data_IF_908927623567
#
_entry.id   IF_908927623567
#
_cell.length_a   1.000
_cell.length_b   1.000
_cell.length_c   1.000
_cell.angle_alpha   90.00
_cell.angle_beta   90.00
_cell.angle_gamma   90.00
#
_symmetry.space_group_name_H-M   'P 1'
#
loop_
_entity.id
_entity.type
_entity.pdbx_description
1 polymer ?
#
# COMPACT_ATOMS: atom_id res chain seq x y z
N UNK A 1 -18.09 51.82 -74.94
CA UNK A 1 -16.95 50.81 -74.88
C UNK A 1 -15.77 51.11 -73.87
N UNK A 2 -16.57 50.29 -73.37
CA UNK A 2 -15.04 49.91 -72.15
C UNK A 2 -14.26 48.35 -72.42
N UNK A 3 -13.03 48.65 -72.82
CA UNK A 3 -12.28 47.48 -73.42
C UNK A 3 -11.81 46.44 -72.57
N UNK A 4 -12.04 45.44 -73.21
CA UNK A 4 -12.14 43.92 -71.95
C UNK A 4 -10.71 43.32 -72.07
N UNK A 5 -9.81 44.02 -70.95
CA UNK A 5 -8.31 43.87 -70.85
C UNK A 5 -8.48 42.91 -69.75
N UNK A 6 -8.87 41.79 -70.03
CA UNK A 6 -7.96 40.38 -69.25
C UNK A 6 -6.51 40.56 -68.54
N UNK A 7 -6.50 40.88 -67.06
CA UNK A 7 -5.36 40.32 -66.58
C UNK A 7 -4.58 39.24 -66.75
N UNK A 8 -3.54 39.10 -66.85
CA UNK A 8 -2.39 37.62 -67.13
C UNK A 8 -2.30 37.29 -65.62
N UNK A 9 -3.18 36.08 -65.40
CA UNK A 9 -2.71 34.97 -64.48
C UNK A 9 -2.07 35.18 -63.29
N UNK A 10 -1.69 35.15 -62.25
CA UNK A 10 -1.08 34.35 -61.08
C UNK A 10 -1.64 32.86 -61.20
N UNK A 11 -1.44 32.10 -61.72
CA UNK A 11 -1.09 30.49 -61.57
C UNK A 11 0.24 30.07 -61.23
N UNK A 12 0.53 29.92 -59.88
CA UNK A 12 1.59 29.76 -58.95
C UNK A 12 2.35 28.41 -59.80
N UNK A 13 3.62 28.66 -59.86
CA UNK A 13 4.43 27.98 -60.62
C UNK A 13 4.46 26.85 -59.81
N UNK A 14 4.27 25.45 -60.19
CA UNK A 14 4.96 24.43 -59.72
C UNK A 14 4.63 23.89 -58.52
N UNK A 15 3.18 23.42 -58.43
CA UNK A 15 2.58 22.83 -56.85
C UNK A 15 2.22 21.51 -57.34
N UNK A 16 2.83 21.00 -57.54
CA UNK A 16 2.67 19.52 -57.61
C UNK A 16 1.90 19.39 -56.48
N UNK A 17 0.46 18.11 -56.32
CA UNK A 17 -0.02 17.85 -55.36
C UNK A 17 0.95 16.64 -54.85
N UNK A 18 1.63 16.65 -53.57
CA UNK A 18 2.48 16.16 -52.84
C UNK A 18 1.73 14.87 -52.77
N UNK A 19 2.40 13.75 -53.28
CA UNK A 19 1.48 12.48 -52.87
C UNK A 19 0.72 12.11 -51.71
N UNK A 20 -0.78 11.77 -51.36
CA UNK A 20 -0.90 11.48 -50.11
C UNK A 20 0.13 10.65 -49.12
N UNK A 21 1.13 9.39 -49.85
CA UNK A 21 1.70 8.73 -49.22
C UNK A 21 2.69 10.00 -48.70
N UNK A 22 3.45 10.39 -48.92
CA UNK A 22 4.56 11.08 -49.01
C UNK A 22 3.69 12.48 -47.81
N UNK A 23 3.02 12.93 -47.54
CA UNK A 23 2.58 13.80 -46.67
C UNK A 23 2.42 13.11 -45.18
N UNK A 24 2.05 11.35 -45.40
CA UNK A 24 1.63 10.68 -44.41
C UNK A 24 2.80 10.23 -43.84
N UNK A 25 4.00 10.09 -44.52
CA UNK A 25 5.17 9.94 -44.36
C UNK A 25 5.91 11.34 -43.26
N UNK A 26 5.48 12.00 -43.67
CA UNK A 26 6.27 13.59 -43.10
C UNK A 26 5.53 13.41 -42.36
N UNK A 27 3.89 13.65 -41.98
CA UNK A 27 3.26 13.46 -40.57
C UNK A 27 3.86 12.38 -39.68
N UNK A 28 4.22 11.23 -40.08
CA UNK A 28 4.52 10.07 -39.34
C UNK A 28 5.64 9.90 -38.76
N UNK A 29 6.65 11.08 -39.17
CA UNK A 29 8.01 11.47 -39.44
C UNK A 29 8.31 12.50 -38.10
N UNK A 30 7.36 13.74 -38.23
CA UNK A 30 7.06 14.27 -36.54
C UNK A 30 6.36 14.06 -35.88
N UNK A 31 5.46 12.95 -36.12
CA UNK A 31 4.83 12.76 -34.42
C UNK A 31 6.18 11.63 -33.97
N UNK A 32 6.85 10.97 -34.72
CA UNK A 32 7.82 10.04 -34.33
C UNK A 32 8.94 10.98 -33.44
N UNK A 33 9.59 12.13 -33.72
CA UNK A 33 10.32 13.21 -33.32
C UNK A 33 9.71 13.96 -32.29
N UNK A 34 8.27 13.93 -32.25
CA UNK A 34 7.76 14.18 -31.27
C UNK A 34 7.60 13.05 -29.67
N UNK A 35 7.25 12.35 -29.88
CA UNK A 35 7.49 11.02 -29.66
C UNK A 35 9.35 11.00 -28.92
N UNK A 36 10.42 11.03 -29.98
CA UNK A 36 11.59 10.30 -29.15
C UNK A 36 11.84 11.90 -28.44
N UNK A 37 11.33 13.43 -28.76
CA UNK A 37 11.76 14.50 -27.68
C UNK A 37 11.44 14.27 -26.52
N UNK A 38 9.60 13.68 -26.27
CA UNK A 38 9.05 13.56 -25.06
C UNK A 38 10.20 12.29 -23.89
N UNK A 39 10.24 11.40 -24.68
CA UNK A 39 10.83 9.99 -24.42
C UNK A 39 12.21 10.49 -23.30
N UNK A 40 13.28 11.47 -24.69
CA UNK A 40 14.21 12.13 -24.18
C UNK A 40 13.99 13.30 -22.65
N UNK A 41 13.24 14.00 -23.09
CA UNK A 41 12.91 14.77 -21.73
C UNK A 41 12.47 14.03 -20.25
N UNK A 42 11.51 12.95 -20.53
CA UNK A 42 11.38 11.85 -19.09
C UNK A 42 12.64 11.54 -18.98
N UNK A 43 13.57 10.79 -19.90
CA UNK A 43 14.66 10.16 -19.35
C UNK A 43 15.66 11.23 -18.70
N UNK A 44 15.76 12.54 -19.33
CA UNK A 44 16.62 13.76 -18.70
C UNK A 44 16.25 14.20 -17.35
N UNK A 45 15.00 14.02 -17.07
CA UNK A 45 14.18 13.85 -15.54
C UNK A 45 14.34 13.17 -14.63
N UNK A 46 14.99 11.82 -15.30
CA UNK A 46 15.02 10.90 -14.52
C UNK A 46 16.48 10.44 -13.97
N UNK A 47 17.23 10.80 -15.14
CA UNK A 47 18.62 11.04 -14.91
C UNK A 47 18.87 12.09 -14.07
N UNK A 48 18.28 13.38 -14.22
CA UNK A 48 18.69 14.96 -13.15
C UNK A 48 18.46 14.25 -11.68
N UNK A 49 17.27 13.21 -11.70
CA UNK A 49 16.89 12.97 -10.04
C UNK A 49 17.61 12.17 -9.29
N UNK A 50 18.26 11.10 -10.03
CA UNK A 50 19.11 10.12 -9.76
C UNK A 50 20.17 10.11 -9.72
N UNK A 51 20.71 11.24 -10.78
CA UNK A 51 22.13 12.05 -10.12
C UNK A 51 22.40 12.83 -9.32
N UNK A 52 21.55 13.87 -8.97
CA UNK A 52 21.00 14.20 -7.57
C UNK A 52 21.23 13.66 -6.37
N UNK A 53 20.06 12.13 -6.30
CA UNK A 53 20.50 11.48 -5.13
C UNK A 53 21.30 10.75 -5.14
N UNK A 54 21.81 10.35 -5.97
CA UNK A 54 23.31 9.35 -6.01
C UNK A 54 24.49 10.28 -5.71
N UNK A 55 24.64 11.81 -5.62
CA UNK A 55 25.56 13.02 -5.04
C UNK A 55 25.08 13.11 -3.69
N UNK A 56 24.34 13.56 -3.21
CA UNK A 56 23.89 13.70 -2.22
C UNK A 56 24.34 12.72 -1.09
N UNK A 57 24.06 11.59 -1.86
CA UNK A 57 23.95 10.10 -0.58
C UNK A 57 25.88 9.83 -0.44
N UNK A 58 26.52 10.45 -1.66
CA UNK A 58 27.82 9.90 -1.03
C UNK A 58 28.91 10.98 -0.74
N UNK A 59 28.44 12.05 -0.43
CA UNK A 59 28.86 13.34 0.25
C UNK A 59 28.42 13.38 2.00
N UNK A 60 27.50 12.17 2.15
CA UNK A 60 26.98 11.56 3.31
C UNK A 60 27.78 10.17 3.97
N UNK A 61 28.63 9.49 3.20
CA UNK A 61 29.48 8.71 3.62
C UNK A 61 30.81 8.91 3.74
N UNK A 62 31.11 10.11 3.21
CA UNK A 62 32.60 10.46 3.59
C UNK A 62 32.80 11.40 5.34
N UNK A 63 31.98 11.41 5.83
CA UNK A 63 31.78 12.25 7.12
C UNK A 63 31.63 10.92 8.48
N UNK A 64 31.78 9.77 8.35
CA UNK A 64 31.61 8.48 9.08
C UNK A 64 33.09 8.22 9.79
N UNK A 65 34.15 8.53 8.94
CA UNK A 65 34.90 7.88 9.17
C UNK A 65 35.87 9.00 10.15
N UNK A 66 35.43 9.50 11.29
CA UNK A 66 36.31 10.29 12.82
C UNK A 66 35.66 8.89 13.61
N UNK A 67 36.94 8.77 14.90
CA UNK A 67 36.91 7.95 15.67
C UNK A 67 36.88 8.58 17.31
N UNK A 68 36.08 9.08 17.91
CA UNK A 68 35.96 9.10 19.34
C UNK A 68 35.06 8.96 20.41
N UNK A 69 35.09 7.64 20.69
CA UNK A 69 35.63 7.61 22.31
C UNK A 69 34.74 9.37 23.30
N UNK A 70 33.87 7.92 23.61
CA UNK A 70 33.62 8.15 24.93
C UNK A 70 31.82 7.85 25.18
N UNK A 71 31.84 6.92 26.52
CA UNK A 71 31.15 6.86 27.60
C UNK A 71 29.51 7.46 27.28
N UNK A 72 28.49 5.87 27.55
CA UNK A 72 27.63 6.05 28.23
C UNK A 72 26.62 6.93 28.75
N UNK A 73 25.47 6.79 28.52
CA UNK A 73 24.40 7.01 29.76
C UNK A 73 23.64 7.75 29.91
N UNK A 74 22.00 7.24 29.66
CA UNK A 74 20.45 7.54 30.13
C UNK A 74 20.60 8.90 29.75
N UNK A 75 19.63 9.23 28.83
CA UNK A 75 18.12 9.85 27.96
C UNK A 75 18.28 10.37 26.35
N UNK A 76 17.18 10.20 25.97
CA UNK A 76 17.13 11.02 24.82
C UNK A 76 15.43 10.53 24.32
N UNK A 77 14.91 11.53 25.01
CA UNK A 77 13.26 12.21 24.23
C UNK A 77 14.05 13.22 23.88
N UNK A 78 13.79 13.73 22.65
CA UNK A 78 13.74 14.83 21.71
C UNK A 78 15.25 15.23 21.28
N UNK A 79 15.37 14.70 20.32
CA UNK A 79 16.50 15.47 19.02
C UNK A 79 16.00 15.55 17.76
N UNK A 80 15.67 17.18 18.03
CA UNK A 80 15.29 17.61 16.59
C UNK A 80 16.97 17.14 15.43
N UNK A 81 16.41 17.06 14.27
CA UNK A 81 17.34 17.73 12.85
C UNK A 81 16.73 17.02 11.75
N UNK A 82 16.33 18.19 10.75
CA UNK A 82 16.85 18.04 9.49
C UNK A 82 16.19 17.39 8.34
N UNK A 83 15.10 17.98 7.50
CA UNK A 83 15.62 17.19 5.75
C UNK A 83 14.98 16.28 5.58
N UNK A 84 14.12 15.56 5.90
CA UNK A 84 13.38 14.00 5.60
C UNK A 84 12.69 14.26 4.63
N UNK A 85 13.27 13.68 3.58
CA UNK A 85 12.10 14.06 2.16
C UNK A 85 10.93 13.19 2.66
N UNK A 86 10.14 13.42 2.43
CA UNK A 86 8.57 12.82 2.87
C UNK A 86 8.60 11.51 2.11
N UNK A 87 8.97 10.81 3.56
CA UNK A 87 8.57 9.22 3.40
C UNK A 87 7.27 8.75 2.90
N UNK A 88 7.27 8.46 1.44
CA UNK A 88 5.59 8.13 1.01
C UNK A 88 5.24 7.25 2.11
N UNK A 89 4.23 7.67 2.74
CA UNK A 89 3.42 6.36 3.82
C UNK A 89 2.44 6.22 2.72
N UNK A 90 2.08 4.54 2.86
CA UNK A 90 1.39 3.94 1.89
C UNK A 90 0.12 3.90 2.82
N UNK A 91 -1.23 4.51 2.75
CA UNK A 91 -2.33 3.98 3.68
C UNK A 91 -2.96 2.81 3.43
N UNK A 92 -3.16 1.88 3.73
CA UNK A 92 -3.90 0.42 3.53
C UNK A 92 -4.89 0.19 4.93
N UNK A 93 -5.66 -0.14 3.93
CA UNK A 93 -7.11 -0.51 5.13
C UNK A 93 -7.33 -2.46 5.36
N UNK A 94 -7.70 -2.09 6.66
CA UNK A 94 -7.67 -3.40 7.01
C UNK A 94 -9.10 -3.33 7.79
N UNK A 95 -9.85 -4.76 7.83
CA UNK A 95 -11.14 -5.02 8.46
C UNK A 95 -10.82 -6.35 9.50
N UNK A 96 -11.33 -5.94 10.73
CA UNK A 96 -10.99 -6.94 11.26
C UNK A 96 -12.67 -7.71 12.23
N UNK A 97 -13.00 -8.16 11.40
CA UNK A 97 -14.35 -8.96 11.69
C UNK A 97 -14.57 -10.50 12.58
N UNK A 98 -15.70 -10.53 13.09
CA UNK A 98 -16.25 -11.96 13.87
C UNK A 98 -16.98 -12.85 13.19
N UNK A 99 -17.24 -13.90 13.08
CA UNK A 99 -18.72 -14.90 12.76
C UNK A 99 -18.91 -15.39 13.81
N UNK A 100 -20.13 -15.94 14.68
CA UNK A 100 -20.45 -16.87 15.55
C UNK A 100 -21.17 -17.84 15.07
N UNK A 101 -21.62 -19.01 15.90
CA UNK A 101 -22.15 -20.26 15.13
C UNK A 101 -22.66 -20.66 16.43
N UNK A 102 -24.40 -20.95 16.88
CA UNK A 102 -24.85 -21.56 18.28
C UNK A 102 -23.95 -23.10 17.98
N UNK A 103 -23.77 -23.51 19.14
CA UNK A 103 -23.77 -25.20 19.48
C UNK A 103 -24.65 -25.63 20.21
N UNK A 104 -25.70 -26.46 19.89
CA UNK A 104 -26.75 -27.11 20.02
C UNK A 104 -26.45 -27.91 20.94
N UNK A 105 -26.77 -27.98 22.37
CA UNK A 105 -26.86 -28.94 23.78
C UNK A 105 -26.90 -29.75 23.22
N UNK A 106 -27.39 -30.62 22.33
CA UNK A 106 -27.50 -32.39 21.72
C UNK A 106 -25.89 -32.65 20.95
N UNK A 107 -25.38 -31.40 20.77
CA UNK A 107 -23.97 -31.61 19.94
C UNK A 107 -22.90 -31.31 21.25
N UNK A 108 -23.28 -31.32 22.36
CA UNK A 108 -22.37 -30.35 23.37
C UNK A 108 -21.83 -31.88 24.45
N UNK A 109 -20.63 -32.09 24.54
CA UNK A 109 -20.15 -32.36 25.59
C UNK A 109 -20.26 -31.89 26.62
N UNK A 110 -20.96 -32.51 27.75
CA UNK A 110 -21.60 -32.17 29.21
C UNK A 110 -20.79 -31.42 29.96
N UNK A 111 -19.11 -31.61 29.23
CA UNK A 111 -17.77 -31.05 30.43
C UNK A 111 -17.62 -29.53 29.85
N UNK A 112 -18.13 -29.30 28.44
CA UNK A 112 -17.80 -28.27 27.61
C UNK A 112 -18.77 -27.22 28.01
N UNK A 113 -18.22 -26.05 28.49
CA UNK A 113 -18.82 -24.84 28.81
C UNK A 113 -19.37 -24.08 27.71
N UNK A 114 -18.42 -24.14 26.54
CA UNK A 114 -19.03 -23.44 24.97
C UNK A 114 -20.02 -23.57 24.91
N UNK A 115 -20.52 -22.53 24.43
CA UNK A 115 -22.41 -22.36 23.82
C UNK A 115 -22.18 -22.11 22.04
N UNK A 116 -20.58 -21.11 21.90
CA UNK A 116 -21.07 -20.97 20.64
C UNK A 116 -19.24 -21.48 20.20
N UNK A 117 -18.65 -21.08 18.59
CA UNK A 117 -18.05 -21.62 17.56
C UNK A 117 -17.73 -19.95 17.48
N UNK A 118 -16.87 -19.35 17.59
CA UNK A 118 -16.54 -18.22 16.72
C UNK A 118 -15.60 -18.74 15.75
N UNK A 119 -15.53 -17.53 15.11
CA UNK A 119 -14.18 -17.14 14.01
C UNK A 119 -13.96 -16.07 13.86
N UNK A 120 -12.58 -15.54 14.20
CA UNK A 120 -11.78 -14.05 13.78
C UNK A 120 -11.24 -13.90 12.44
N UNK A 121 -11.57 -13.07 11.71
CA UNK A 121 -11.03 -12.73 10.56
C UNK A 121 -9.97 -11.65 10.13
N UNK A 122 -9.51 -11.14 9.90
CA UNK A 122 -8.08 -10.33 9.18
C UNK A 122 -7.95 -10.17 7.85
N UNK A 123 -8.63 -9.06 7.03
CA UNK A 123 -8.78 -9.20 5.53
C UNK A 123 -8.89 -7.69 4.92
N UNK A 124 -8.21 -7.46 3.81
CA UNK A 124 -8.19 -6.07 3.36
C UNK A 124 -9.86 -5.80 2.76
N UNK A 125 -10.08 -4.27 2.04
CA UNK A 125 -11.54 -4.46 1.37
C UNK A 125 -11.04 -4.86 0.32
N UNK A 126 -12.29 -4.92 -0.74
CA UNK A 126 -12.49 -5.48 -2.42
C UNK A 126 -11.79 -3.88 -2.88
N UNK A 127 -10.85 -5.19 -3.85
CA UNK A 127 -9.86 -4.31 -4.82
C UNK A 127 -8.85 -3.32 -3.88
N UNK A 128 -8.41 -3.86 -2.58
CA UNK A 128 -6.58 -3.43 -2.07
C UNK A 128 -5.85 -4.54 -2.50
N UNK A 129 -4.74 -4.94 -2.45
CA UNK A 129 -4.50 -5.66 -2.36
C UNK A 129 -3.89 -6.76 -1.58
N UNK A 130 -3.77 -7.94 -1.72
CA UNK A 130 -3.76 -8.89 -0.28
C UNK A 130 -3.35 -8.39 0.72
N UNK A 131 -4.13 -9.11 2.17
CA UNK A 131 -3.13 -9.39 3.55
C UNK A 131 -1.80 -9.78 3.31
N UNK A 132 -1.99 -10.63 3.01
CA UNK A 132 -0.29 -11.60 2.85
C UNK A 132 0.59 -11.03 2.61
N UNK A 133 0.48 -9.92 1.42
CA UNK A 133 1.19 -9.66 0.55
C UNK A 133 2.04 -7.90 1.88
N UNK A 134 1.13 -7.70 2.40
CA UNK A 134 1.66 -6.26 3.26
C UNK A 134 1.85 -7.15 4.81
N UNK A 135 1.39 -7.92 5.18
CA UNK A 135 1.47 -8.56 6.73
C UNK A 135 1.99 -9.87 6.55
N UNK A 136 3.40 -10.33 7.58
CA UNK A 136 3.94 -10.97 7.54
C UNK A 136 3.11 -12.25 8.52
N UNK A 137 2.54 -11.74 9.39
CA UNK A 137 1.97 -12.41 10.90
C UNK A 137 0.69 -12.23 11.70
N UNK A 138 0.14 -12.47 12.21
CA UNK A 138 -1.28 -11.75 13.01
C UNK A 138 -0.79 -12.67 14.27
N UNK A 139 -1.26 -12.20 15.31
CA UNK A 139 -1.32 -12.19 16.39
C UNK A 139 -1.96 -12.02 17.30
N UNK A 140 -3.34 -13.12 17.78
CA UNK A 140 -4.66 -13.12 18.53
C UNK A 140 -3.98 -13.17 20.19
N UNK A 141 -4.71 -12.13 20.62
CA UNK A 141 -4.36 -12.52 22.46
C UNK A 141 -5.88 -12.23 22.51
N UNK A 142 -6.35 -13.50 22.91
CA UNK A 142 -7.64 -14.14 23.56
C UNK A 142 -7.36 -13.30 25.43
N UNK A 143 -9.01 -13.78 25.43
CA UNK A 143 -9.11 -13.39 27.13
C UNK A 143 -8.29 -15.01 28.01
N UNK A 144 -8.07 -14.14 29.46
CA UNK A 144 -7.04 -15.28 30.20
C UNK A 144 -7.84 -16.41 30.19
N UNK A 145 -8.67 -16.83 29.81
CA UNK A 145 -9.29 -17.92 30.01
C UNK A 145 -9.32 -19.12 28.89
N UNK A 146 -8.59 -18.89 27.60
CA UNK A 146 -8.03 -19.53 27.09
C UNK A 146 -6.40 -19.75 27.66
N UNK A 147 -6.08 -19.72 28.74
CA UNK A 147 -4.38 -19.99 29.06
C UNK A 147 -4.38 -21.94 29.04
N UNK A 148 -3.35 -22.21 28.93
CA UNK A 148 -2.25 -21.30 27.97
C UNK A 148 -1.73 -21.45 26.87
N UNK A 149 -3.36 -21.21 25.92
CA UNK A 149 -3.16 -21.04 24.54
C UNK A 149 -3.98 -19.21 24.56
N UNK A 150 -4.08 -18.74 25.26
CA UNK A 150 -4.72 -16.76 24.89
C UNK A 150 -3.83 -16.54 23.93
N UNK A 151 -2.59 -16.44 23.44
CA UNK A 151 -1.80 -16.00 22.42
C UNK A 151 -1.61 -16.90 21.67
N UNK A 152 -1.97 -16.54 20.32
CA UNK A 152 -2.08 -17.31 19.05
C UNK A 152 -1.29 -16.61 17.12
N UNK A 153 -0.69 -17.35 16.88
CA UNK A 153 0.39 -16.47 16.01
C UNK A 153 -0.36 -17.19 14.87
N UNK A 154 -0.75 -16.72 13.62
CA UNK A 154 -0.79 -17.13 12.25
C UNK A 154 0.07 -16.43 11.49
N UNK A 155 0.88 -17.22 10.89
CA UNK A 155 1.96 -16.64 9.92
C UNK A 155 1.40 -16.65 8.45
N UNK A 156 0.39 -17.89 8.37
CA UNK A 156 0.22 -17.95 7.06
C UNK A 156 -1.56 -17.56 6.81
N UNK A 157 -1.65 -16.72 5.65
CA UNK A 157 -3.09 -16.62 5.06
C UNK A 157 -3.76 -17.95 4.69
N UNK A 158 -5.13 -17.76 5.09
CA UNK A 158 -5.77 -16.67 5.88
C UNK A 158 -5.98 -16.27 7.28
N UNK A 159 -5.42 -15.11 7.56
CA UNK A 159 -5.33 -14.66 8.46
C UNK A 159 -6.79 -14.45 9.54
N UNK A 160 -7.63 -16.25 10.03
CA UNK A 160 -8.67 -16.66 10.53
C UNK A 160 -8.10 -17.38 12.25
N UNK A 161 -9.00 -16.95 12.74
CA UNK A 161 -8.95 -17.68 13.96
C UNK A 161 -10.43 -18.29 14.06
N UNK A 162 -10.11 -19.65 14.98
CA UNK A 162 -11.62 -20.11 15.48
C UNK A 162 -11.66 -21.10 16.57
N UNK A 163 -12.22 -20.92 17.48
CA UNK A 163 -12.07 -21.09 19.03
C UNK A 163 -13.85 -21.00 19.07
N UNK A 164 -13.70 -22.48 20.36
CA UNK A 164 -14.92 -22.35 21.20
C UNK A 164 -15.27 -21.63 22.55
N UNK A 165 -15.92 -20.64 22.86
CA UNK A 165 -16.73 -19.55 23.84
C UNK A 165 -17.95 -19.32 24.01
N UNK A 166 -17.71 -18.59 24.93
CA UNK A 166 -19.47 -18.29 25.94
C UNK A 166 -19.86 -16.86 25.99
N UNK A 167 -18.99 -15.72 26.09
CA UNK A 167 -19.16 -15.08 25.98
C UNK A 167 -18.59 -13.38 25.25
N UNK A 168 -18.55 -12.20 25.48
CA UNK A 168 -18.39 -11.54 24.57
C UNK A 168 -16.68 -10.83 25.06
N UNK A 169 -15.32 -10.47 24.58
CA UNK A 169 -14.37 -9.80 25.38
C UNK A 169 -14.13 -8.98 24.12
N UNK A 170 -13.17 -8.45 24.51
CA UNK A 170 -12.04 -7.50 23.62
C UNK A 170 -10.98 -8.17 23.19
N UNK A 171 -10.68 -8.60 22.09
CA UNK A 171 -9.82 -8.98 21.52
C UNK A 171 -8.53 -8.22 20.78
N UNK A 172 -7.42 -8.33 21.21
CA UNK A 172 -6.71 -7.62 20.81
C UNK A 172 -5.87 -8.54 19.50
N UNK A 173 -5.89 -8.06 18.32
CA UNK A 173 -4.83 -8.25 16.99
C UNK A 173 -4.15 -7.59 16.76
N UNK A 174 -2.59 -8.14 16.75
CA UNK A 174 -1.36 -7.04 16.26
C UNK A 174 -1.48 -7.71 14.66
N UNK A 175 -1.04 -6.76 14.12
CA UNK A 175 -0.76 -7.02 12.82
C UNK A 175 1.14 -6.89 12.54
N UNK A 176 1.69 -7.59 12.74
CA UNK A 176 3.19 -7.72 12.36
C UNK A 176 3.31 -7.31 10.56
N UNK A 177 3.74 -6.23 10.05
CA UNK A 177 3.96 -5.96 8.40
C UNK A 177 5.42 -7.23 8.06
N UNK A 178 5.51 -6.87 6.81
CA UNK A 178 6.70 -7.58 6.56
C UNK A 178 8.06 -6.66 6.56
N UNK A 179 7.30 -5.30 6.50
CA UNK A 179 8.45 -4.64 6.23
C UNK A 179 9.17 -4.51 7.45
N UNK A 180 10.27 -4.25 8.02
CA UNK A 180 11.02 -3.92 8.83
C UNK A 180 10.54 -2.85 10.05
N UNK A 181 11.00 -2.25 9.30
CA UNK A 181 10.49 -0.61 9.38
C UNK A 181 9.38 -0.16 10.00
N UNK A 182 8.03 -0.58 9.65
CA UNK A 182 6.68 -0.55 9.90
C UNK A 182 6.88 -1.06 11.30
N UNK A 183 6.14 -0.48 12.56
CA UNK A 183 5.61 -1.10 13.80
C UNK A 183 4.70 -2.22 13.52
N UNK A 184 4.64 -2.67 14.29
CA UNK A 184 3.22 -3.99 14.55
C UNK A 184 1.76 -2.88 15.14
N UNK A 185 1.13 -2.99 14.80
CA UNK A 185 -0.25 -1.99 14.76
C UNK A 185 -1.29 -3.54 15.91
N UNK A 186 -1.61 -2.80 16.66
CA UNK A 186 -2.35 -3.29 17.59
C UNK A 186 -3.96 -2.76 17.54
N UNK A 187 -5.04 -3.80 17.22
CA UNK A 187 -6.50 -3.46 17.11
C UNK A 187 -7.09 -4.27 17.79
N UNK A 188 -7.82 -3.34 18.76
CA UNK A 188 -9.02 -4.16 19.94
C UNK A 188 -10.75 -4.56 18.69
N UNK A 189 -11.19 -5.23 19.23
CA UNK A 189 -12.04 -6.00 18.35
C UNK A 189 -12.83 -6.62 19.46
N UNK A 190 -13.98 -5.82 19.62
CA UNK A 190 -14.57 -6.50 20.99
C UNK A 190 -15.66 -7.56 20.23
N UNK A 191 -15.06 -8.93 20.32
CA UNK A 191 -15.63 -10.14 19.64
C UNK A 191 -16.93 -10.53 20.91
N UNK A 192 -18.19 -10.57 19.76
CA UNK A 192 -19.26 -10.84 19.08
C UNK A 192 -20.00 -12.03 19.38
N UNK A 193 -20.87 -13.00 20.68
CA UNK A 193 -20.39 -14.22 20.34
C UNK A 193 -22.22 -14.73 19.86
N UNK A 194 -23.14 -13.60 20.75
CA UNK A 194 -24.19 -14.14 20.83
C UNK A 194 -25.05 -12.86 20.13
N UNK A 195 -26.17 -13.75 18.74
CA UNK A 195 -27.48 -13.36 17.87
C UNK A 195 -27.24 -11.71 17.72
N UNK A 196 -25.91 -10.90 18.20
CA UNK A 196 -26.19 -9.68 17.24
C UNK A 196 -25.24 -9.65 16.06
N UNK A 197 -25.62 -8.37 15.80
CA UNK A 197 -24.62 -7.79 14.29
C UNK A 197 -23.47 -8.03 14.51
N UNK A 198 -22.89 -8.93 13.76
CA UNK A 198 -21.43 -9.17 14.13
C UNK A 198 -20.17 -8.05 13.42
N UNK A 199 -19.59 -7.69 15.20
CA UNK A 199 -18.63 -6.63 15.01
C UNK A 199 -18.03 -6.87 13.89
N UNK A 200 -17.67 -5.26 13.14
CA UNK A 200 -16.64 -5.36 11.97
C UNK A 200 -15.70 -3.95 12.48
N UNK A 201 -14.53 -4.05 12.41
CA UNK A 201 -13.50 -2.84 12.84
C UNK A 201 -12.84 -2.39 11.62
N UNK A 202 -13.12 -1.43 11.22
CA UNK A 202 -12.88 -0.88 10.07
C UNK A 202 -11.46 0.45 10.30
N UNK A 203 -10.27 -0.26 10.07
CA UNK A 203 -8.68 0.73 10.21
C UNK A 203 -8.36 0.89 8.88
N UNK A 204 -7.33 2.02 8.92
CA UNK A 204 -6.23 3.08 8.68
C UNK A 204 -5.26 2.53 8.91
N UNK A 205 -4.19 2.07 8.48
CA UNK A 205 -3.00 1.81 8.92
C UNK A 205 -2.35 2.51 7.80
N UNK A 206 -1.15 3.80 8.35
CA UNK A 206 -0.36 4.77 7.41
C UNK A 206 0.99 4.24 7.45
#
# INVERSE_FOLDING_TARGET
MWDSQKRPVDQDPDYESIPLHAQQKRIKLHEQDAKEATVRKIEQIVKSRFSEEISARESELDTINQPASNCAREKEEEATAVGRAPRLKNKMRVIVGNVSKYISSEKRDPTDHATHKWMVYVRCPPGEPEIASVVRKVRFFLHPSYRPNDLVEVTEAPFQLVRKGWGEFPLRVQLHFRERWNKPVDVIHSLKVGGGVSSMNRLHVT
#
